data_IF_609190100385
#
_entry.id   IF_609190100385
#
_cell.length_a   1.000
_cell.length_b   1.000
_cell.length_c   1.000
_cell.angle_alpha   90.00
_cell.angle_beta   90.00
_cell.angle_gamma   90.00
#
_symmetry.space_group_name_H-M   'P 1'
#
loop_
_entity.id
_entity.type
_entity.pdbx_description
1 polymer ?
#
# COMPACT_ATOMS: atom_id res chain seq x y z
N UNK A 1 12.87 5.42 11.87
CA UNK A 1 11.08 5.32 11.83
C UNK A 1 10.50 6.46 11.41
N UNK A 2 9.49 7.20 11.32
CA UNK A 2 8.98 8.62 10.92
C UNK A 2 9.87 9.62 12.06
N UNK A 3 9.84 9.42 13.60
CA UNK A 3 10.85 10.07 14.05
C UNK A 3 11.58 10.44 13.79
N UNK A 4 12.28 9.54 13.07
CA UNK A 4 13.59 9.80 12.29
C UNK A 4 14.67 9.80 13.84
N UNK A 5 14.74 9.32 14.67
CA UNK A 5 15.38 8.49 15.61
C UNK A 5 16.16 7.26 15.40
N UNK A 6 17.11 6.35 15.87
CA UNK A 6 17.58 5.27 15.38
C UNK A 6 16.48 4.63 16.79
N UNK A 7 16.02 3.21 15.43
CA UNK A 7 14.91 2.00 15.90
C UNK A 7 15.27 0.90 16.57
N UNK A 8 16.93 0.76 16.79
CA UNK A 8 17.51 -0.52 17.04
C UNK A 8 16.53 -1.17 18.40
N UNK A 9 16.34 -0.01 19.39
CA UNK A 9 15.27 -0.83 20.23
C UNK A 9 14.12 -1.05 20.24
N UNK A 10 13.32 -0.93 19.30
CA UNK A 10 12.24 -1.14 18.85
C UNK A 10 11.84 -2.06 17.86
N UNK A 11 13.15 -2.87 17.35
CA UNK A 11 12.52 -3.51 16.19
C UNK A 11 11.83 -4.45 15.96
N UNK A 12 10.76 -4.41 15.35
CA UNK A 12 10.14 -6.02 15.54
C UNK A 12 10.68 -6.60 13.78
N UNK A 13 10.32 -8.25 13.71
CA UNK A 13 10.77 -8.77 12.79
C UNK A 13 9.74 -8.50 11.76
N UNK A 14 10.20 -8.73 10.62
CA UNK A 14 9.18 -8.52 9.30
C UNK A 14 7.60 -9.18 9.18
N UNK A 15 8.32 -10.91 9.21
CA UNK A 15 7.37 -11.31 9.21
C UNK A 15 7.10 -11.13 10.75
N UNK A 16 5.30 -11.78 10.70
CA UNK A 16 4.32 -11.28 10.15
C UNK A 16 3.63 -9.89 10.17
N UNK A 17 4.31 -8.92 10.24
CA UNK A 17 3.59 -7.51 10.63
C UNK A 17 3.70 -6.85 9.29
N UNK A 18 5.09 -6.54 8.79
CA UNK A 18 4.80 -6.10 7.21
C UNK A 18 4.64 -6.67 6.51
N UNK A 19 4.09 -7.84 6.16
CA UNK A 19 3.86 -8.65 4.87
C UNK A 19 2.64 -8.95 5.10
N UNK A 20 1.52 -8.65 6.66
CA UNK A 20 0.28 -8.45 6.52
C UNK A 20 -0.21 -7.07 5.94
N UNK A 21 0.44 -6.64 6.65
CA UNK A 21 0.63 -4.66 6.24
C UNK A 21 0.52 -4.28 4.56
N UNK A 22 1.85 -4.97 3.92
CA UNK A 22 2.10 -4.98 2.18
C UNK A 22 0.72 -5.49 1.65
N UNK A 23 0.00 -6.92 2.21
CA UNK A 23 -0.53 -7.64 1.12
C UNK A 23 -2.37 -6.60 1.51
N UNK A 24 -2.76 -6.27 2.42
CA UNK A 24 -3.74 -5.36 2.65
C UNK A 24 -3.11 -4.15 1.80
N UNK A 25 -1.93 -3.44 1.60
CA UNK A 25 -2.10 -2.09 1.06
C UNK A 25 -2.20 -2.52 -0.81
N UNK A 26 -1.63 -4.00 -0.82
CA UNK A 26 -1.89 -4.85 -2.61
C UNK A 26 -3.11 -4.55 -2.61
N UNK A 27 -4.07 -5.12 -2.01
CA UNK A 27 -5.33 -5.54 -2.53
C UNK A 27 -6.23 -4.42 -2.69
N UNK A 28 -5.73 -3.09 -1.45
CA UNK A 28 -6.52 -1.96 -1.90
C UNK A 28 -6.09 -1.34 -3.31
N UNK A 29 -4.82 -1.38 -3.29
CA UNK A 29 -4.54 -0.81 -4.80
C UNK A 29 -4.78 -1.39 -5.84
N UNK A 30 -5.24 -3.42 -5.98
CA UNK A 30 -5.93 -3.65 -7.05
C UNK A 30 -7.00 -3.38 -6.84
N UNK A 31 -7.76 -3.20 -6.00
CA UNK A 31 -9.55 -2.70 -5.90
C UNK A 31 -9.27 -1.56 -6.69
N UNK A 32 -9.06 -0.31 -6.25
CA UNK A 32 -8.80 0.95 -6.75
C UNK A 32 -8.45 0.89 -8.22
N UNK A 33 -7.64 0.21 -8.54
CA UNK A 33 -6.87 0.28 -10.32
C UNK A 33 -8.08 -0.36 -11.32
N UNK A 34 -8.72 -1.61 -10.40
CA UNK A 34 -9.78 -2.41 -10.59
C UNK A 34 -11.36 -1.40 -11.16
N UNK A 35 -11.65 -0.92 -9.76
CA UNK A 35 -12.72 0.21 -10.02
C UNK A 35 -12.15 1.44 -10.72
N UNK A 36 -11.28 1.76 -11.07
CA UNK A 36 -10.66 2.59 -12.31
C UNK A 36 -11.00 2.63 -13.73
N UNK A 37 -10.13 0.96 -13.77
CA UNK A 37 -10.05 0.63 -15.06
C UNK A 37 -11.57 -0.08 -15.55
N UNK A 38 -12.71 -0.74 -14.92
CA UNK A 38 -13.96 -1.10 -15.19
C UNK A 38 -15.07 -0.16 -15.04
N UNK A 39 -15.01 0.82 -14.28
CA UNK A 39 -16.08 2.00 -14.27
C UNK A 39 -15.84 3.24 -14.86
N UNK A 40 -14.41 3.29 -15.06
CA UNK A 40 -13.87 5.12 -15.42
C UNK A 40 -12.53 5.19 -16.39
N UNK A 41 -12.23 4.13 -17.24
CA UNK A 41 -11.51 3.90 -17.93
C UNK A 41 -10.32 5.06 -18.30
N UNK A 42 -10.87 6.00 -18.72
CA UNK A 42 -10.62 7.63 -19.30
C UNK A 42 -10.71 8.50 -18.26
N UNK A 43 -10.83 8.09 -17.25
CA UNK A 43 -10.99 9.27 -16.28
C UNK A 43 -9.55 9.80 -16.17
N UNK A 44 -8.36 9.48 -16.20
CA UNK A 44 -7.18 9.70 -16.31
C UNK A 44 -6.73 10.28 -17.53
N UNK A 45 -7.04 10.24 -18.51
CA UNK A 45 -7.09 10.64 -19.92
C UNK A 45 -7.09 11.54 -20.54
N UNK A 46 -6.67 12.13 -21.52
CA UNK A 46 -6.97 13.92 -21.91
C UNK A 46 -7.69 13.34 -22.85
N UNK A 47 -8.93 14.35 -23.09
CA UNK A 47 -9.85 14.53 -24.33
C UNK A 47 -9.59 14.31 -25.61
#
# INVERSE_FOLDING_TARGET
NPVGINSDADKITFHPYFSYKDFLGFILLLTLLSSLALFSPNLLGDP
#
